data_IF_484224952925
#
_entry.id   IF_484224952925
#
_cell.length_a   1.000
_cell.length_b   1.000
_cell.length_c   1.000
_cell.angle_alpha   90.00
_cell.angle_beta   90.00
_cell.angle_gamma   90.00
#
_symmetry.space_group_name_H-M   'P 1'
#
loop_
_entity.id
_entity.type
_entity.pdbx_description
1 polymer ?
#
# COMPACT_ATOMS: atom_id res chain seq x y z
N UNK A 1 -9.68 3.30 -8.80
CA UNK A 1 -8.78 2.81 -8.06
C UNK A 1 -7.39 3.21 -8.80
N UNK A 2 -6.29 2.96 -8.30
CA UNK A 2 -4.84 3.47 -8.78
C UNK A 2 -4.00 2.25 -9.68
N UNK A 3 -3.59 2.75 -10.79
CA UNK A 3 -2.76 2.29 -11.51
C UNK A 3 -1.52 1.92 -10.80
N UNK A 4 -0.79 1.07 -10.89
CA UNK A 4 0.28 0.61 -9.88
C UNK A 4 1.45 1.60 -11.07
N UNK A 5 0.95 1.31 -12.60
CA UNK A 5 2.40 1.67 -13.49
C UNK A 5 2.95 3.32 -13.34
N UNK A 6 1.47 4.17 -13.06
CA UNK A 6 1.01 5.69 -13.08
C UNK A 6 2.23 6.10 -11.73
N UNK A 7 2.32 4.95 -10.15
CA UNK A 7 2.69 5.43 -9.26
C UNK A 7 4.12 6.36 -9.27
N UNK A 8 3.77 7.64 -9.11
CA UNK A 8 4.73 8.42 -9.76
C UNK A 8 6.18 8.19 -8.58
N UNK A 9 6.07 7.81 -7.37
CA UNK A 9 7.47 7.28 -6.87
C UNK A 9 7.76 5.78 -6.16
N UNK A 10 7.01 4.83 -7.01
CA UNK A 10 7.01 3.12 -7.14
C UNK A 10 6.35 2.45 -5.78
N UNK A 11 6.72 1.78 -5.27
CA UNK A 11 6.13 1.40 -3.97
C UNK A 11 7.39 1.48 -2.96
N UNK A 12 7.19 1.33 -1.75
CA UNK A 12 7.81 0.53 -0.59
C UNK A 12 7.70 -0.67 -0.43
N UNK A 13 8.54 -1.38 0.20
CA UNK A 13 8.21 -2.93 0.78
C UNK A 13 8.55 -3.81 2.12
N UNK A 14 8.20 -4.60 2.42
CA UNK A 14 8.59 -5.01 3.33
C UNK A 14 9.55 -5.75 3.43
N UNK A 15 9.82 -6.29 4.58
CA UNK A 15 11.41 -7.24 4.77
C UNK A 15 11.21 -8.25 3.82
N UNK A 16 10.34 -9.18 3.79
CA UNK A 16 10.00 -9.92 3.25
C UNK A 16 10.23 -10.25 1.66
N UNK A 17 9.19 -8.85 1.12
CA UNK A 17 9.54 -8.63 -0.19
C UNK A 17 11.14 -8.02 -0.66
N UNK A 18 12.05 -7.25 0.25
CA UNK A 18 12.95 -7.11 -0.03
C UNK A 18 14.21 -8.18 0.20
N UNK A 19 14.06 -8.95 1.01
CA UNK A 19 14.84 -10.43 0.91
C UNK A 19 14.47 -11.68 -0.17
N UNK A 20 13.28 -10.89 -1.04
CA UNK A 20 13.14 -12.04 -2.41
C UNK A 20 13.87 -10.67 -3.56
N UNK A 21 14.02 -9.70 -3.50
CA UNK A 21 15.06 -8.74 -4.25
C UNK A 21 14.06 -7.34 -4.29
N UNK A 22 13.29 -7.34 -4.12
CA UNK A 22 12.53 -6.38 -4.75
C UNK A 22 12.94 -4.66 -3.86
N UNK A 23 12.95 -3.77 -4.67
CA UNK A 23 13.56 -2.18 -3.57
C UNK A 23 11.55 -1.27 -3.53
N UNK A 24 12.91 -0.50 -2.31
CA UNK A 24 11.73 0.84 -2.37
C UNK A 24 11.54 1.37 -3.70
N UNK A 25 10.88 2.16 -4.04
CA UNK A 25 10.92 2.70 -5.27
C UNK A 25 10.72 2.03 -6.66
N UNK A 26 10.89 0.68 -6.26
CA UNK A 26 10.41 -0.19 -7.35
C UNK A 26 8.92 -0.51 -8.22
N UNK A 27 9.00 0.22 -9.43
CA UNK A 27 7.43 0.58 -10.08
C UNK A 27 7.16 -0.76 -10.42
N UNK A 28 5.85 -1.68 -10.12
CA UNK A 28 5.85 -3.35 -10.79
C UNK A 28 5.13 -2.77 -11.82
N UNK A 29 5.60 -3.37 -13.03
CA UNK A 29 5.68 -4.12 -14.12
C UNK A 29 4.19 -4.29 -14.65
N UNK A 30 4.81 -5.75 -14.74
CA UNK A 30 4.12 -7.37 -15.12
C UNK A 30 4.89 -8.58 -14.13
N UNK A 31 3.80 -9.78 -14.07
CA UNK A 31 4.19 -11.39 -13.34
C UNK A 31 4.26 -11.76 -14.79
N UNK A 32 5.30 -12.51 -15.28
CA UNK A 32 5.48 -13.93 -15.99
C UNK A 32 4.58 -13.00 -17.69
N UNK A 33 5.33 -11.99 -17.77
CA UNK A 33 4.75 -11.01 -18.68
C UNK A 33 2.92 -10.44 -18.61
N UNK A 34 2.63 -10.82 -17.55
CA UNK A 34 0.94 -10.38 -17.56
C UNK A 34 0.95 -9.08 -17.08
N UNK A 35 0.38 -8.06 -17.25
CA UNK A 35 0.86 -6.50 -16.83
C UNK A 35 0.06 -6.31 -15.66
N UNK A 36 0.70 -5.55 -14.70
CA UNK A 36 -0.18 -5.28 -13.61
C UNK A 36 -1.03 -3.72 -14.05
N UNK A 37 -2.42 -3.90 -13.15
CA UNK A 37 -3.69 -2.71 -14.22
C UNK A 37 -4.04 -1.85 -12.79
N UNK A 38 -3.82 -2.76 -11.33
CA UNK A 38 -4.20 -1.88 -10.65
C UNK A 38 -3.92 -2.68 -9.08
N UNK A 39 -3.94 -1.75 -8.22
CA UNK A 39 -3.65 -2.57 -6.71
C UNK A 39 -4.62 -3.24 -6.45
N UNK A 40 -4.61 -4.57 -6.22
CA UNK A 40 -5.59 -5.15 -5.62
C UNK A 40 -4.94 -6.33 -4.74
N UNK A 41 -5.87 -7.35 -4.47
CA UNK A 41 -5.52 -8.54 -3.56
C UNK A 41 -5.53 -9.55 -4.88
N UNK A 42 -5.80 -9.40 -6.27
CA UNK A 42 -5.77 -10.07 -7.68
C UNK A 42 -4.46 -9.91 -8.20
N UNK A 43 -3.44 -8.57 -7.53
CA UNK A 43 -2.29 -8.65 -7.66
C UNK A 43 -1.21 -9.40 -6.78
N UNK A 44 -1.26 -9.34 -5.75
CA UNK A 44 -0.83 -10.18 -4.32
C UNK A 44 -0.52 -11.93 -4.71
N UNK A 45 -1.80 -12.45 -5.24
CA UNK A 45 -2.02 -13.51 -6.08
C UNK A 45 -1.25 -13.87 -7.41
N UNK A 46 -1.14 -12.76 -8.08
CA UNK A 46 -0.40 -12.52 -9.73
C UNK A 46 1.35 -12.61 -8.86
N UNK A 47 2.06 -11.85 -8.20
CA UNK A 47 2.86 -11.70 -7.46
C UNK A 47 3.46 -13.52 -6.94
N UNK A 48 2.81 -14.02 -6.22
CA UNK A 48 2.60 -15.15 -5.46
C UNK A 48 3.23 -16.38 -6.41
N UNK A 49 2.05 -16.74 -7.22
CA UNK A 49 2.03 -17.60 -8.30
C UNK A 49 3.09 -17.37 -9.71
N UNK A 50 3.88 -16.28 -9.70
CA UNK A 50 4.70 -15.61 -11.04
C UNK A 50 5.90 -16.82 -10.52
N UNK A 51 6.76 -16.76 -11.46
CA UNK A 51 8.29 -16.94 -11.73
C UNK A 51 8.95 -15.87 -11.96
N UNK A 52 8.72 -14.58 -12.24
CA UNK A 52 9.43 -13.36 -12.60
C UNK A 52 8.43 -12.26 -12.68
N UNK A 53 8.83 -11.33 -11.93
CA UNK A 53 8.21 -10.38 -11.85
C UNK A 53 8.87 -8.65 -12.63
N UNK A 54 8.79 -8.25 -13.15
CA UNK A 54 9.39 -6.82 -14.16
C UNK A 54 9.25 -5.85 -13.12
N UNK A 55 9.99 -5.09 -12.87
CA UNK A 55 9.77 -3.74 -12.44
C UNK A 55 10.80 -2.78 -13.11
N UNK A 56 10.60 -1.72 -12.79
CA UNK A 56 11.03 -0.40 -13.19
C UNK A 56 11.88 0.05 -12.03
N UNK A 57 13.18 -0.03 -12.01
CA UNK A 57 13.90 0.50 -11.01
C UNK A 57 14.83 1.60 -11.61
N UNK A 58 14.49 2.85 -10.74
CA UNK A 58 15.72 3.70 -11.20
C UNK A 58 15.61 4.28 -12.85
N UNK A 59 14.25 3.97 -13.58
CA UNK A 59 14.37 4.19 -14.78
C UNK A 59 14.79 2.86 -15.91
N UNK A 60 14.96 2.06 -15.13
CA UNK A 60 15.22 0.77 -16.04
C UNK A 60 14.67 -0.58 -15.54
N UNK A 61 14.41 -1.00 -16.67
CA UNK A 61 13.93 -2.35 -16.61
C UNK A 61 14.80 -3.88 -15.48
N UNK A 62 14.26 -4.29 -14.53
CA UNK A 62 15.13 -5.26 -14.01
C UNK A 62 13.81 -6.48 -13.58
N UNK A 63 14.56 -7.57 -13.32
CA UNK A 63 13.53 -8.60 -12.81
C UNK A 63 13.82 -9.30 -11.86
N UNK A 64 12.89 -9.54 -10.87
CA UNK A 64 13.09 -10.08 -9.78
C UNK A 64 12.26 -11.47 -9.83
N UNK A 65 12.35 -12.86 -9.38
CA UNK A 65 12.69 -13.90 -9.46
C UNK A 65 12.00 -14.57 -8.04
N UNK A 66 10.73 -14.96 -8.46
CA UNK A 66 9.91 -15.36 -6.91
C UNK A 66 9.97 -16.92 -6.53
N UNK A 67 10.37 -16.83 -5.30
CA UNK A 67 10.49 -18.19 -4.31
C UNK A 67 9.24 -19.20 -5.19
N UNK A 68 8.97 -20.47 -5.03
CA UNK A 68 7.72 -21.10 -4.74
C UNK A 68 6.98 -20.99 -3.26
N UNK A 69 7.56 -20.80 -2.55
CA UNK A 69 7.01 -20.27 -1.24
C UNK A 69 6.42 -19.17 -0.84
N UNK A 70 6.69 -17.97 -1.79
CA UNK A 70 6.64 -16.99 -2.05
C UNK A 70 5.04 -16.72 -1.25
N UNK A 71 3.72 -17.40 -1.41
CA UNK A 71 2.35 -17.61 -0.58
C UNK A 71 2.62 -17.76 0.79
N UNK A 72 3.31 -18.39 0.65
CA UNK A 72 3.38 -19.17 2.43
C UNK A 72 4.13 -17.56 3.60
N UNK A 73 5.25 -17.27 2.50
CA UNK A 73 6.24 -15.99 3.69
C UNK A 73 5.01 -14.71 3.62
N UNK A 74 3.98 -14.97 2.42
CA UNK A 74 2.82 -13.27 2.52
C UNK A 74 1.95 -13.78 3.26
N UNK A 75 1.85 -15.10 4.01
CA UNK A 75 0.64 -15.51 4.39
C UNK A 75 1.27 -15.39 6.04
N UNK A 76 2.38 -15.65 6.30
CA UNK A 76 3.42 -15.49 7.65
C UNK A 76 3.31 -14.31 8.06
N UNK A 77 3.43 -13.34 7.47
CA UNK A 77 3.60 -11.27 7.85
C UNK A 77 2.62 -11.38 7.74
N UNK A 78 2.80 -10.27 9.03
CA UNK A 78 1.47 -9.34 9.89
C UNK A 78 1.94 -8.27 9.20
N UNK A 79 2.79 -7.93 7.84
CA UNK A 79 3.02 -6.31 7.47
C UNK A 79 2.25 -6.58 5.95
N UNK A 80 1.82 -5.49 4.86
CA UNK A 80 1.23 -5.28 3.66
C UNK A 80 2.60 -5.92 3.06
N UNK A 81 2.84 -6.63 2.35
CA UNK A 81 3.70 -6.66 1.24
C UNK A 81 4.62 -5.39 0.52
N UNK A 82 3.90 -4.80 0.03
CA UNK A 82 3.72 -3.74 -0.45
C UNK A 82 2.95 -2.59 0.08
N UNK A 83 3.37 -1.00 -0.56
CA UNK A 83 2.75 0.42 -0.33
C UNK A 83 2.83 1.35 -1.40
N UNK A 84 1.98 1.84 -1.74
CA UNK A 84 2.59 3.05 -2.78
C UNK A 84 3.35 3.88 -1.99
N UNK A 85 4.83 4.41 -2.52
CA UNK A 85 5.18 5.74 -1.91
C UNK A 85 4.21 7.22 -2.42
N UNK A 86 4.54 7.49 -0.91
CA UNK A 86 3.89 9.04 -1.01
C UNK A 86 4.63 9.90 -1.20
N UNK A 87 4.53 10.88 -2.04
CA UNK A 87 5.18 12.50 -1.49
C UNK A 87 5.35 13.10 -0.81
N UNK A 88 5.67 13.97 0.13
CA UNK A 88 5.89 14.38 1.20
C UNK A 88 5.16 15.61 1.47
N UNK A 89 4.08 15.74 1.15
CA UNK A 89 3.27 17.03 0.72
C UNK A 89 2.76 17.84 2.13
N UNK A 90 3.24 18.99 2.30
CA UNK A 90 2.62 19.53 3.76
C UNK A 90 1.41 20.09 3.33
N UNK A 91 0.20 19.62 4.43
CA UNK A 91 -1.13 19.57 4.44
C UNK A 91 -1.35 21.03 5.09
N UNK A 92 -0.61 21.27 6.88
CA UNK A 92 -1.14 22.13 7.23
C UNK A 92 0.42 22.09 8.05
N UNK A 93 0.73 24.11 8.74
CA UNK A 93 1.82 24.05 9.34
C UNK A 93 1.54 24.95 10.77
N UNK A 94 2.13 24.12 11.87
CA UNK A 94 1.69 24.18 13.26
C UNK A 94 2.01 25.97 13.68
N UNK A 95 1.43 26.72 14.22
CA UNK A 95 1.88 27.63 14.80
C UNK A 95 3.07 27.61 15.67
N UNK A 96 4.58 28.64 15.43
CA UNK A 96 5.76 28.72 16.02
C UNK A 96 6.15 27.54 16.12
N UNK A 97 5.94 26.14 15.13
CA UNK A 97 6.81 25.35 15.11
C UNK A 97 8.10 25.42 14.54
N UNK A 98 9.49 24.54 14.48
CA UNK A 98 10.47 24.69 13.89
C UNK A 98 9.70 24.96 12.15
N UNK A 99 8.95 24.10 12.00
CA UNK A 99 8.78 24.03 10.00
C UNK A 99 7.89 25.74 9.76
N UNK A 100 7.44 26.09 10.40
CA UNK A 100 6.56 27.69 10.37
C UNK A 100 7.63 28.78 10.64
N UNK A 101 8.70 28.74 11.12
CA UNK A 101 10.04 29.57 11.93
C UNK A 101 10.93 29.07 10.35
N UNK A 102 11.02 28.02 9.76
CA UNK A 102 11.88 27.85 8.54
C UNK A 102 11.28 28.03 7.36
N UNK A 103 9.84 28.84 7.30
CA UNK A 103 9.67 29.07 6.16
C UNK A 103 8.55 27.83 5.28
N UNK A 104 8.57 26.95 5.65
CA UNK A 104 7.66 26.06 5.21
C UNK A 104 6.26 26.35 5.35
N UNK A 105 5.61 25.84 4.13
CA UNK A 105 3.97 26.27 4.24
C UNK A 105 3.63 25.08 3.27
N UNK A 106 2.05 25.70 3.81
CA UNK A 106 1.26 24.39 3.23
C UNK A 106 0.75 24.01 1.45
N UNK A 107 1.35 23.12 1.23
CA UNK A 107 1.53 22.71 -0.07
C UNK A 107 2.99 22.94 -0.97
N UNK A 108 3.99 23.13 -0.02
CA UNK A 108 5.18 22.54 -0.19
C UNK A 108 5.27 21.23 -0.33
N UNK A 109 5.81 20.46 -1.35
CA UNK A 109 6.47 18.98 -1.76
C UNK A 109 8.18 18.71 -1.50
N UNK A 110 8.08 18.22 -0.09
CA UNK A 110 9.67 17.99 0.40
C UNK A 110 10.24 17.11 -0.37
N UNK A 111 10.54 17.16 -1.15
CA UNK A 111 11.82 16.03 -1.90
C UNK A 111 13.10 15.28 -1.42
N UNK A 112 13.86 16.25 -0.64
CA UNK A 112 15.18 15.41 -0.43
C UNK A 112 15.50 16.16 1.46
N UNK A 113 16.10 15.10 2.10
CA UNK A 113 16.56 15.59 3.48
C UNK A 113 17.86 15.37 3.22
N UNK A 114 18.74 16.67 3.77
CA UNK A 114 20.04 16.39 3.52
C UNK A 114 20.61 16.05 2.13
N UNK A 115 20.32 16.10 1.16
CA UNK A 115 20.61 16.26 -0.23
C UNK A 115 20.07 15.09 -0.37
N UNK A 116 19.60 13.83 0.05
CA UNK A 116 19.16 12.54 -0.35
C UNK A 116 17.58 12.84 -0.62
N UNK A 117 17.63 11.99 -1.73
CA UNK A 117 15.97 12.42 -2.24
C UNK A 117 14.97 11.36 -1.28
N UNK A 118 13.94 11.61 -1.07
CA UNK A 118 12.99 11.06 0.48
C UNK A 118 11.70 11.18 0.11
N UNK A 119 10.83 10.23 -0.05
CA UNK A 119 9.72 9.90 0.23
C UNK A 119 8.83 9.89 1.68
N UNK A 120 7.29 10.64 1.59
CA UNK A 120 6.87 10.67 3.00
C UNK A 120 7.06 9.21 4.22
N UNK A 121 7.23 8.17 3.93
CA UNK A 121 7.97 7.11 4.98
C UNK A 121 9.37 7.37 5.15
N UNK A 122 10.24 7.55 4.23
CA UNK A 122 11.65 7.57 3.92
C UNK A 122 11.73 8.94 5.05
N UNK A 123 11.24 9.45 4.91
CA UNK A 123 11.19 10.85 6.10
C UNK A 123 11.21 10.42 7.34
N UNK A 124 10.18 9.72 7.75
CA UNK A 124 9.70 9.31 9.34
C UNK A 124 10.76 8.24 9.65
N UNK A 125 10.95 7.13 8.35
CA UNK A 125 12.40 6.11 8.82
C UNK A 125 13.39 7.10 9.38
N UNK A 126 13.92 7.73 8.65
CA UNK A 126 14.96 8.67 8.86
C UNK A 126 14.71 9.69 10.71
N UNK A 127 14.09 9.92 9.84
CA UNK A 127 13.56 11.16 11.74
C UNK A 127 13.64 10.14 13.13
N UNK A 128 13.17 8.88 12.68
CA UNK A 128 13.20 7.82 13.82
C UNK A 128 14.63 7.55 13.89
N UNK A 129 15.56 6.95 12.79
CA UNK A 129 17.05 6.39 13.21
C UNK A 129 17.94 7.56 13.78
N UNK A 130 17.85 8.78 13.59
CA UNK A 130 18.39 10.28 14.17
C UNK A 130 18.08 10.31 15.25
N UNK A 131 17.10 9.51 15.72
CA UNK A 131 16.57 9.83 17.36
C UNK A 131 16.96 8.97 17.94
N UNK A 132 17.52 7.51 17.34
CA UNK A 132 17.74 6.25 17.90
C UNK A 132 19.36 6.37 17.96
N UNK A 133 20.11 7.00 17.02
CA UNK A 133 21.12 7.14 16.85
C UNK A 133 21.68 8.52 17.56
N UNK A 134 20.91 9.46 17.97
CA UNK A 134 21.56 10.44 18.50
C UNK A 134 22.69 10.90 19.49
N UNK A 135 23.45 9.87 20.32
CA UNK A 135 24.29 10.01 21.03
C UNK A 135 25.44 9.49 20.01
N UNK A 136 25.24 8.83 19.19
CA UNK A 136 26.60 8.71 18.33
C UNK A 136 27.01 9.90 17.48
N UNK A 137 25.84 10.26 17.07
CA UNK A 137 25.76 11.58 15.92
C UNK A 137 26.20 12.96 16.79
N UNK A 138 25.81 13.00 18.01
CA UNK A 138 26.87 14.18 18.87
C UNK A 138 27.95 13.57 19.41
N UNK A 139 28.33 12.36 19.29
CA UNK A 139 29.76 12.18 19.07
C UNK A 139 31.23 12.44 18.45
N UNK A 140 29.70 12.33 16.71
CA UNK A 140 30.81 12.67 15.88
C UNK A 140 30.00 14.26 15.34
N UNK A 141 29.95 14.96 16.06
CA UNK A 141 29.94 16.10 16.20
C UNK A 141 28.50 17.22 15.12
N UNK A 142 28.05 15.94 14.86
CA UNK A 142 26.41 16.27 14.25
C UNK A 142 25.11 16.02 14.62
N UNK A 143 24.79 17.43 15.35
CA UNK A 143 23.22 17.69 15.71
C UNK A 143 22.39 17.02 14.86
N UNK A 144 21.90 16.18 15.78
CA UNK A 144 20.94 15.32 15.20
C UNK A 144 19.57 15.92 15.06
N UNK A 145 19.40 17.00 15.62
CA UNK A 145 18.12 17.26 15.24
C UNK A 145 18.10 18.59 14.44
N UNK A 146 19.16 18.60 13.80
CA UNK A 146 19.32 20.01 12.70
C UNK A 146 19.36 19.14 11.49
N UNK A 147 18.62 19.48 10.38
CA UNK A 147 17.80 18.91 9.24
C UNK A 147 18.02 19.82 8.18
N UNK A 148 18.22 19.90 6.73
CA UNK A 148 18.19 20.63 5.47
C UNK A 148 17.28 19.88 4.65
N UNK A 149 15.98 20.71 4.58
CA UNK A 149 15.20 20.20 3.33
C UNK A 149 15.05 20.67 2.39
N UNK A 150 14.76 19.93 1.10
CA UNK A 150 14.60 20.79 -0.11
C UNK A 150 12.96 20.19 -0.34
N UNK A 151 12.53 21.25 -0.71
CA UNK A 151 11.06 21.65 -1.59
C UNK A 151 10.80 22.04 -2.37
N UNK A 152 9.60 21.52 -3.08
CA UNK A 152 9.18 22.45 -4.00
C UNK A 152 7.74 23.34 -3.38
N UNK A 153 7.77 24.39 -4.13
CA UNK A 153 6.81 25.30 -3.75
C UNK A 153 6.15 26.29 -5.24
N UNK A 154 5.27 25.79 -5.45
CA UNK A 154 4.70 26.56 -6.94
C UNK A 154 6.17 26.38 -8.22
N UNK A 155 6.21 25.13 -8.31
CA UNK A 155 7.53 24.13 -9.42
C UNK A 155 8.64 25.04 -9.56
N UNK A 156 8.90 25.82 -8.25
CA UNK A 156 10.41 26.26 -7.92
C UNK A 156 10.79 25.18 -6.41
N UNK A 157 12.12 25.08 -6.82
CA UNK A 157 12.77 24.05 -5.74
C UNK A 157 13.70 25.13 -5.03
N UNK A 158 13.57 25.03 -3.25
CA UNK A 158 14.02 26.03 -2.56
C UNK A 158 14.31 25.21 -1.66
N UNK A 159 15.91 25.68 -0.71
CA UNK A 159 16.03 24.65 0.22
C UNK A 159 16.02 25.53 1.99
N UNK A 160 15.80 24.75 2.68
CA UNK A 160 16.04 25.63 4.34
C UNK A 160 16.38 24.20 5.34
N UNK A 161 16.93 25.12 6.39
CA UNK A 161 17.51 24.43 7.31
C UNK A 161 16.96 24.71 8.52
N UNK A 162 16.41 23.68 9.36
CA UNK A 162 15.77 23.39 10.18
C UNK A 162 15.64 22.81 11.68
N UNK A 163 15.57 23.27 13.10
CA UNK A 163 16.24 22.25 14.04
C UNK A 163 14.91 21.74 15.09
N UNK A 164 14.48 20.59 14.40
CA UNK A 164 13.14 19.46 14.50
C UNK A 164 13.07 20.07 16.30
N UNK A 165 12.07 20.06 17.39
CA UNK A 165 11.72 19.87 18.32
C UNK A 165 12.76 18.57 18.82
N UNK A 166 12.50 18.75 20.58
CA UNK A 166 13.10 16.95 21.37
C UNK A 166 12.45 15.96 21.14
N UNK A 167 11.18 16.01 20.42
CA UNK A 167 10.12 14.52 19.69
C UNK A 167 10.35 14.36 18.13
N UNK A 168 11.41 15.41 17.85
CA UNK A 168 11.72 14.81 16.15
C UNK A 168 10.85 15.62 15.36
N UNK A 169 9.81 16.17 15.69
CA UNK A 169 9.03 16.44 15.20
C UNK A 169 8.98 18.19 14.20
N UNK A 170 8.70 18.34 13.14
CA UNK A 170 8.51 19.63 12.81
C UNK A 170 8.23 20.75 12.95
N UNK A 171 6.56 20.03 13.21
CA UNK A 171 5.37 20.71 13.73
C UNK A 171 4.56 20.82 11.96
N UNK A 172 4.66 19.94 11.37
CA UNK A 172 3.49 20.22 10.00
C UNK A 172 2.81 18.50 10.49
N UNK A 173 1.37 18.78 9.83
CA UNK A 173 0.58 17.68 9.13
C UNK A 173 1.37 17.42 7.45
N UNK A 174 1.45 16.51 7.18
CA UNK A 174 1.24 15.59 6.16
C UNK A 174 -0.31 15.56 4.80
N UNK A 175 -0.05 15.96 4.03
CA UNK A 175 -0.99 15.26 3.30
C UNK A 175 -0.97 13.87 2.86
N UNK A 176 -2.30 13.21 3.57
CA UNK A 176 -2.39 12.09 3.33
C UNK A 176 -3.64 11.58 2.04
N UNK A 177 -4.09 12.30 1.64
CA UNK A 177 -5.63 12.04 0.93
C UNK A 177 -4.91 11.56 -0.36
N UNK A 178 -5.22 10.16 -0.45
CA UNK A 178 -4.60 9.18 -1.72
C UNK A 178 -5.04 9.35 -3.27
N UNK A 179 -6.70 10.63 -3.39
CA UNK A 179 -6.68 11.29 -4.35
C UNK A 179 -6.01 12.34 -4.67
N UNK A 180 -5.39 13.11 -3.92
CA UNK A 180 -4.57 13.92 -4.38
C UNK A 180 -2.80 13.87 -4.65
N UNK A 181 -2.48 12.53 -4.35
CA UNK A 181 -1.17 12.16 -4.24
C UNK A 181 -0.62 10.94 -4.89
N UNK A 182 -1.92 10.45 -5.81
CA UNK A 182 -1.77 9.51 -6.21
C UNK A 182 -2.65 9.69 -8.03
N UNK A 183 -2.52 9.22 -8.89
CA UNK A 183 -3.43 9.14 -9.80
C UNK A 183 -4.79 8.36 -9.93
N UNK A 184 -5.80 8.67 -9.04
CA UNK A 184 -7.00 7.81 -9.22
C UNK A 184 -7.69 7.78 -10.57
N UNK A 185 -7.70 6.80 -11.34
CA UNK A 185 -8.72 6.08 -12.33
C UNK A 185 -10.62 5.73 -11.30
N UNK A 186 -11.18 6.85 -11.65
CA UNK A 186 -13.00 6.50 -11.31
C UNK A 186 -13.20 6.10 -12.39
N UNK A 187 -13.76 4.54 -12.58
CA UNK A 187 -14.47 3.83 -13.19
C UNK A 187 -15.94 4.25 -13.24
N UNK A 188 -16.72 5.01 -14.00
CA UNK A 188 -18.16 5.50 -14.11
C UNK A 188 -18.38 4.47 -15.13
N UNK A 189 -19.89 3.64 -15.23
CA UNK A 189 -20.63 3.22 -16.00
C UNK A 189 -22.23 3.68 -15.75
N UNK A 190 -22.73 3.84 -17.21
CA UNK A 190 -24.12 3.94 -17.61
C UNK A 190 -25.31 3.03 -16.37
N UNK A 191 -26.06 3.17 -16.50
CA UNK A 191 -27.33 2.37 -15.86
C UNK A 191 -27.06 1.02 -16.42
N UNK A 192 -27.51 0.96 -17.76
CA UNK A 192 -27.39 -0.18 -18.31
C UNK A 192 -25.84 -0.87 -18.36
N UNK A 193 -24.99 -0.21 -18.91
CA UNK A 193 -23.62 -1.06 -18.60
C UNK A 193 -22.84 -1.34 -17.08
N UNK A 194 -23.83 -1.08 -16.44
CA UNK A 194 -23.37 -1.46 -14.68
C UNK A 194 -23.28 -3.10 -14.49
N UNK A 195 -24.52 -3.50 -15.31
CA UNK A 195 -25.03 -4.68 -15.20
C UNK A 195 -23.75 -5.79 -15.38
N UNK A 196 -23.30 -5.52 -16.85
CA UNK A 196 -22.71 -6.49 -17.52
C UNK A 196 -21.05 -6.33 -16.39
N UNK A 197 -20.57 -5.27 -16.62
CA UNK A 197 -19.44 -4.79 -15.28
C UNK A 197 -19.49 -5.44 -14.20
N UNK A 198 -21.27 -5.07 -13.02
CA UNK A 198 -21.42 -5.93 -12.02
C UNK A 198 -21.19 -7.64 -11.99
N UNK A 199 -21.71 -8.18 -13.07
CA UNK A 199 -21.22 -9.73 -13.71
C UNK A 199 -20.12 -10.42 -13.57
N UNK A 200 -19.64 -9.24 -14.62
CA UNK A 200 -17.96 -9.27 -14.53
C UNK A 200 -16.84 -9.32 -13.17
N UNK A 201 -17.44 -8.70 -12.93
CA UNK A 201 -16.81 -8.32 -11.47
C UNK A 201 -17.14 -9.45 -10.40
N UNK A 202 -18.22 -9.83 -10.29
CA UNK A 202 -18.79 -11.08 -9.43
C UNK A 202 -17.86 -12.27 -9.92
N UNK A 203 -17.94 -12.50 -11.17
CA UNK A 203 -17.17 -13.90 -11.72
C UNK A 203 -15.68 -13.32 -11.35
N UNK A 204 -15.26 -12.25 -11.85
CA UNK A 204 -13.55 -12.07 -11.31
C UNK A 204 -13.75 -12.30 -9.87
N UNK A 205 -14.28 -12.13 -9.07
CA UNK A 205 -14.65 -11.97 -7.34
C UNK A 205 -14.25 -13.67 -7.32
N UNK A 206 -15.32 -14.11 -7.88
CA UNK A 206 -15.75 -15.61 -7.25
C UNK A 206 -14.17 -16.70 -8.09
N UNK A 207 -13.85 -16.51 -9.17
CA UNK A 207 -12.59 -17.37 -9.65
C UNK A 207 -11.46 -16.90 -8.56
N UNK A 208 -11.12 -15.69 -8.42
CA UNK A 208 -10.31 -15.13 -7.29
C UNK A 208 -10.22 -16.06 -5.84
N UNK A 209 -11.87 -16.02 -5.29
CA UNK A 209 -11.63 -16.68 -4.08
C UNK A 209 -11.54 -18.05 -4.01
N UNK A 210 -12.22 -18.92 -5.49
CA UNK A 210 -11.90 -20.25 -5.55
C UNK A 210 -10.57 -20.66 -5.91
N UNK A 211 -9.83 -19.68 -6.50
CA UNK A 211 -8.36 -19.75 -6.56
C UNK A 211 -7.40 -19.40 -5.37
N UNK A 212 -7.94 -18.97 -4.30
CA UNK A 212 -6.79 -18.62 -3.13
C UNK A 212 -7.70 -19.81 -2.25
N UNK A 213 -8.51 -20.11 -2.32
CA UNK A 213 -9.31 -21.68 -1.90
C UNK A 213 -8.09 -22.84 -1.16
N UNK A 214 -6.93 -22.86 -2.38
CA UNK A 214 -6.14 -23.82 -2.20
C UNK A 214 -5.38 -23.61 -1.48
N UNK A 215 -5.18 -22.38 -0.09
CA UNK A 215 -3.90 -21.62 0.73
C UNK A 215 -4.52 -21.64 1.70
N UNK A 216 -6.40 -21.77 1.60
CA UNK A 216 -6.80 -22.57 3.09
C UNK A 216 -6.50 -23.24 3.85
N UNK A 217 -5.98 -24.50 3.23
CA UNK A 217 -5.37 -25.42 3.52
C UNK A 217 -4.01 -25.79 3.64
N UNK A 218 -3.90 -24.57 3.74
CA UNK A 218 -2.05 -24.62 4.36
C UNK A 218 -1.91 -24.79 6.23
N UNK A 219 -1.48 -24.65 6.90
CA UNK A 219 -1.23 -24.49 8.35
C UNK A 219 -1.49 -23.06 8.47
N UNK A 220 -0.73 -22.00 7.77
CA UNK A 220 -0.59 -20.61 8.05
C UNK A 220 -1.97 -20.53 7.42
N UNK A 221 -2.85 -20.39 6.39
CA UNK A 221 -4.09 -19.92 6.12
C UNK A 221 -4.86 -20.98 7.19
N UNK A 222 -5.37 -21.79 7.84
CA UNK A 222 -6.01 -21.91 8.74
C UNK A 222 -6.00 -20.81 9.83
N UNK A 223 -4.65 -20.68 10.11
CA UNK A 223 -4.53 -19.97 10.92
C UNK A 223 -5.24 -18.24 10.60
N UNK A 224 -5.58 -17.69 9.63
CA UNK A 224 -5.99 -16.55 9.06
C UNK A 224 -7.75 -16.72 8.94
N UNK A 225 -8.25 -17.58 9.11
CA UNK A 225 -9.51 -17.98 9.55
C UNK A 225 -10.13 -16.99 9.99
N UNK A 226 -10.94 -15.51 10.48
CA UNK A 226 -11.60 -15.13 11.19
C UNK A 226 -12.51 -15.87 11.53
N UNK A 227 -13.06 -15.02 12.98
CA UNK A 227 -14.04 -15.15 13.20
C UNK A 227 -15.47 -14.20 12.89
N UNK A 228 -16.56 -13.93 13.23
CA UNK A 228 -17.49 -13.08 13.02
C UNK A 228 -16.99 -11.33 12.94
N UNK A 229 -16.16 -11.19 14.32
CA UNK A 229 -15.59 -10.31 14.92
C UNK A 229 -14.11 -9.40 13.14
N UNK A 230 -13.50 -10.17 12.86
CA UNK A 230 -13.01 -9.86 11.28
C UNK A 230 -13.71 -9.89 10.40
N UNK A 231 -14.90 -10.58 10.35
CA UNK A 231 -16.05 -9.74 9.00
C UNK A 231 -16.63 -7.84 9.49
N UNK A 232 -16.70 -8.42 10.89
CA UNK A 232 -17.08 -6.89 10.80
C UNK A 232 -16.10 -5.47 10.68
N UNK A 233 -14.45 -6.03 11.17
CA UNK A 233 -13.73 -5.23 10.97
C UNK A 233 -13.31 -5.06 9.48
N UNK A 234 -14.38 -5.46 8.51
CA UNK A 234 -13.85 -5.17 7.05
C UNK A 234 -15.22 -4.04 6.22
N UNK A 235 -15.98 -3.55 7.40
CA UNK A 235 -16.55 -2.27 7.29
C UNK A 235 -15.89 -1.34 7.48
N UNK A 236 -15.96 0.04 7.20
CA UNK A 236 -15.31 1.15 7.28
C UNK A 236 -16.25 1.80 8.54
N UNK A 237 -15.08 2.42 9.37
CA UNK A 237 -15.60 3.19 10.88
C UNK A 237 -17.05 4.08 10.61
N UNK A 238 -16.87 4.90 9.36
CA UNK A 238 -17.87 5.56 9.05
C UNK A 238 -18.34 4.92 7.92
N UNK A 239 -20.36 5.64 7.95
CA UNK A 239 -21.22 5.08 6.59
C UNK A 239 -20.64 5.38 5.16
N UNK A 240 -20.38 4.70 4.29
CA UNK A 240 -20.49 4.80 3.38
C UNK A 240 -21.05 3.69 2.26
N UNK A 241 -22.21 4.80 1.53
CA UNK A 241 -22.61 3.52 0.94
C UNK A 241 -22.69 3.07 -0.55
N UNK A 242 -21.07 3.38 -1.23
CA UNK A 242 -20.76 2.33 -2.26
C UNK A 242 -19.87 0.90 -1.16
N UNK A 243 -19.50 1.56 -0.43
CA UNK A 243 -18.57 0.06 0.78
C UNK A 243 -19.42 -0.70 1.01
N UNK A 244 -20.72 0.11 2.29
CA UNK A 244 -22.00 -1.27 2.04
C UNK A 244 -22.26 -1.88 0.75
N UNK A 245 -22.69 -1.90 -0.18
CA UNK A 245 -23.05 -2.21 -1.49
C UNK A 245 -22.46 -3.25 -1.88
N UNK A 246 -20.92 -2.50 -1.98
CA UNK A 246 -19.79 -3.76 -2.51
C UNK A 246 -19.49 -4.83 -1.53
N UNK A 247 -19.86 -4.29 -0.13
CA UNK A 247 -19.54 -5.63 0.54
C UNK A 247 -20.83 -6.49 0.79
N UNK A 248 -21.81 -5.98 0.55
CA UNK A 248 -22.75 -6.74 0.38
C UNK A 248 -23.24 -7.61 -0.55
N UNK A 249 -22.62 -7.38 -1.65
CA UNK A 249 -22.59 -8.38 -2.66
C UNK A 249 -21.48 -9.51 -2.74
N UNK A 250 -20.00 -9.02 -2.25
CA UNK A 250 -18.63 -9.51 -1.94
C UNK A 250 -19.27 -10.44 -1.20
N UNK A 251 -19.74 -10.55 -0.13
CA UNK A 251 -20.45 -11.81 1.13
C UNK A 251 -21.79 -12.45 0.68
N UNK A 252 -22.48 -11.95 -0.44
CA UNK A 252 -23.61 -12.93 -0.87
C UNK A 252 -22.66 -13.89 -2.24
N UNK A 253 -21.79 -13.74 -2.93
CA UNK A 253 -21.12 -14.49 -4.08
C UNK A 253 -20.87 -15.25 -3.12
N UNK A 254 -19.97 -15.12 -2.10
CA UNK A 254 -18.82 -15.98 -1.26
C UNK A 254 -19.95 -17.06 -0.47
N UNK A 255 -21.20 -16.21 -0.03
CA UNK A 255 -22.56 -17.04 0.67
C UNK A 255 -22.68 -18.20 -0.36
N UNK A 256 -23.09 -17.97 -1.58
CA UNK A 256 -23.88 -18.37 -2.52
C UNK A 256 -22.77 -19.81 -2.49
N UNK A 257 -21.33 -19.39 -3.30
CA UNK A 257 -20.58 -20.33 -3.68
C UNK A 257 -20.58 -21.21 -2.31
N UNK A 258 -20.06 -20.81 -0.99
CA UNK A 258 -19.67 -22.01 0.05
C UNK A 258 -21.04 -22.93 0.12
N UNK A 259 -22.17 -22.54 -0.13
CA UNK A 259 -23.85 -23.26 -0.37
C UNK A 259 -23.22 -24.32 -1.32
N UNK A 260 -23.02 -24.17 -2.65
CA UNK A 260 -22.73 -25.08 -3.86
C UNK A 260 -21.89 -26.37 -3.25
N UNK A 261 -21.08 -26.01 -2.34
CA UNK A 261 -19.70 -26.50 -2.01
C UNK A 261 -20.17 -27.98 -1.34
N UNK A 262 -19.91 -29.50 -1.37
CA UNK A 262 -20.56 -30.43 -0.56
C UNK A 262 -19.98 -30.91 0.86
N UNK A 263 -20.10 -29.29 1.92
CA UNK A 263 -19.82 -29.42 3.27
C UNK A 263 -21.14 -29.52 3.82
N UNK A 264 -20.61 -30.88 4.82
CA UNK A 264 -21.80 -31.34 5.27
C UNK A 264 -22.40 -30.04 6.69
N UNK A 265 -23.51 -29.63 6.78
CA UNK A 265 -24.19 -28.53 7.47
C UNK A 265 -24.45 -27.38 6.29
N UNK A 266 -23.86 -27.38 5.26
CA UNK A 266 -24.23 -26.74 4.44
C UNK A 266 -25.67 -27.03 3.11
N UNK A 267 -25.88 -25.91 2.33
CA UNK A 267 -27.34 -26.57 1.60
C UNK A 267 -26.79 -27.59 0.44
N UNK A 268 -25.43 -27.41 -0.01
CA UNK A 268 -24.71 -28.34 -1.29
C UNK A 268 -24.55 -29.71 -0.24
N UNK A 269 -23.99 -29.60 0.97
CA UNK A 269 -24.24 -30.76 1.53
C UNK A 269 -25.27 -31.76 1.68
N UNK A 270 -26.67 -31.08 2.23
CA UNK A 270 -27.90 -31.86 1.95
C UNK A 270 -28.47 -32.31 1.19
N UNK A 271 -28.08 -32.03 -0.11
CA UNK A 271 -28.27 -32.28 -1.71
C UNK A 271 -27.33 -33.85 -1.91
N UNK A 272 -26.39 -33.78 -1.24
CA UNK A 272 -25.52 -34.97 -1.41
C UNK A 272 -25.57 -36.41 -0.12
N UNK A 273 -25.80 -35.82 0.56
CA UNK A 273 -26.14 -36.93 1.55
C UNK A 273 -27.71 -36.87 1.89
#
# INVERSE_FOLDING_TARGET
YIKVQEAPLGMDFNETAKAVGFQDGDILLSADNVPFVRYDGDMLSQIADAREVSVLREGKKASVYIPEDMMQRLMADSVRFASFRFPYVIDSVMVNSPAAQAGIQPGDSIIALNGASISFSDFKQTMAERKKNAETLLKDSIDPRLITLTYVRGGVTDTTSLRVDSAYLMGVTACVTTDRLLPMVKKEYAFFESFPAGVSLGVKTLKGYVGNMKYLFSKEGAKQLGGFGTIGSIFPATWDWHQFWYMTAFLSIILAFMNILPIPALDGGHVLF
#
